data_IF_446975890622
#
_entry.id   IF_446975890622
#
_cell.length_a   1.000
_cell.length_b   1.000
_cell.length_c   1.000
_cell.angle_alpha   90.00
_cell.angle_beta   90.00
_cell.angle_gamma   90.00
#
_symmetry.space_group_name_H-M   'P 1'
#
loop_
_entity.id
_entity.type
_entity.pdbx_description
1 polymer ?
#
# COMPACT_ATOMS: atom_id res chain seq x y z
N UNK A 1 -5.07 0.90 27.68
CA UNK A 1 -5.50 1.62 26.89
C UNK A 1 -4.30 1.22 25.42
N UNK A 2 -4.15 -0.16 25.15
CA UNK A 2 -2.78 -0.29 24.08
C UNK A 2 -2.84 0.47 22.79
N UNK A 3 -2.16 1.37 23.00
CA UNK A 3 -1.57 2.08 21.32
C UNK A 3 -1.16 1.14 20.31
N UNK A 4 -2.25 1.08 19.72
CA UNK A 4 -1.50 0.33 18.35
C UNK A 4 -0.46 1.15 17.45
N UNK A 5 0.26 0.29 16.84
CA UNK A 5 0.95 1.03 16.79
C UNK A 5 1.35 1.14 15.23
N UNK A 6 0.08 0.51 14.26
CA UNK A 6 0.36 0.23 13.03
C UNK A 6 -1.14 1.31 12.92
N UNK A 7 -2.08 1.56 13.60
CA UNK A 7 -3.61 2.15 13.42
C UNK A 7 -3.38 3.40 14.02
N UNK A 8 -3.60 4.75 13.17
CA UNK A 8 -3.98 5.77 14.09
C UNK A 8 -5.42 6.18 14.32
N UNK A 9 -5.68 6.64 15.39
CA UNK A 9 -7.31 6.86 16.09
C UNK A 9 -7.39 7.70 14.89
N UNK A 10 -8.90 7.92 13.92
CA UNK A 10 -9.11 8.95 13.18
C UNK A 10 -10.23 8.78 13.34
N UNK A 11 -11.20 10.30 13.83
CA UNK A 11 -12.50 10.82 14.48
C UNK A 11 -13.10 9.17 15.27
N UNK A 12 -13.88 8.73 14.55
CA UNK A 12 -14.73 7.50 14.80
C UNK A 12 -14.52 6.06 15.07
N UNK A 13 -13.07 6.00 13.88
CA UNK A 13 -12.59 4.72 13.38
C UNK A 13 -10.80 4.65 13.30
N UNK A 14 -9.98 4.06 12.50
CA UNK A 14 -8.57 3.90 13.10
C UNK A 14 -8.50 3.58 11.37
N UNK A 15 -7.38 4.97 11.26
CA UNK A 15 -6.73 5.08 9.80
C UNK A 15 -5.47 3.87 9.78
N UNK A 16 -5.55 3.26 8.66
CA UNK A 16 -4.46 1.82 8.73
C UNK A 16 -2.83 2.56 7.84
N UNK A 17 -1.71 2.55 8.75
CA UNK A 17 -0.83 3.14 8.46
C UNK A 17 -0.13 2.46 7.21
N UNK A 18 0.32 3.05 6.18
CA UNK A 18 1.18 2.26 4.79
C UNK A 18 2.47 2.43 5.34
N UNK A 19 3.19 1.89 4.47
CA UNK A 19 4.59 1.21 4.37
C UNK A 19 5.02 1.47 2.77
N UNK A 20 6.40 1.79 2.71
CA UNK A 20 7.14 1.59 2.05
C UNK A 20 7.46 0.25 1.06
N UNK A 21 6.82 -0.18 -0.15
CA UNK A 21 7.04 -1.55 -0.57
C UNK A 21 8.77 -1.64 -1.39
N UNK A 22 9.42 -2.56 -1.62
CA UNK A 22 10.56 -2.79 -2.48
C UNK A 22 10.21 -1.87 -3.82
N UNK A 23 9.25 -1.93 -4.38
CA UNK A 23 8.95 -1.21 -5.95
C UNK A 23 9.03 0.24 -6.02
N UNK A 24 9.20 1.11 -4.23
CA UNK A 24 9.41 2.43 -4.35
C UNK A 24 10.86 2.64 -3.99
N UNK A 25 11.69 1.54 -3.74
CA UNK A 25 13.37 1.59 -3.34
C UNK A 25 14.06 1.34 -4.65
N UNK A 26 13.18 0.68 -5.32
CA UNK A 26 13.98 0.26 -7.05
C UNK A 26 13.64 2.18 -7.84
N UNK A 27 12.23 1.72 -7.67
CA UNK A 27 12.00 3.96 -8.44
C UNK A 27 12.74 4.50 -8.32
N UNK A 28 13.28 4.92 -6.79
CA UNK A 28 14.08 5.34 -6.95
C UNK A 28 15.60 5.20 -6.90
N UNK A 29 16.23 4.21 -6.68
CA UNK A 29 17.19 3.74 -7.32
C UNK A 29 17.48 4.29 -8.52
N UNK A 30 16.39 3.78 -9.31
CA UNK A 30 16.32 4.14 -10.86
C UNK A 30 16.27 5.85 -10.84
N UNK A 31 16.08 6.39 -10.80
CA UNK A 31 16.52 7.85 -10.63
C UNK A 31 17.69 7.84 -10.15
N UNK A 32 18.43 7.64 -9.28
CA UNK A 32 19.96 7.75 -9.23
C UNK A 32 20.54 7.22 -10.10
N UNK A 33 20.09 6.56 -10.90
CA UNK A 33 21.19 6.02 -11.86
C UNK A 33 20.79 7.06 -13.06
N UNK A 34 19.51 7.51 -13.08
CA UNK A 34 19.24 8.53 -14.14
C UNK A 34 20.34 9.54 -13.75
N UNK A 35 20.27 10.03 -12.76
CA UNK A 35 21.04 11.14 -12.50
C UNK A 35 23.00 11.10 -12.78
N UNK A 36 23.41 10.11 -12.37
CA UNK A 36 24.24 9.66 -12.06
C UNK A 36 24.60 9.52 -14.34
N UNK A 37 23.88 8.78 -14.81
CA UNK A 37 24.50 8.97 -16.38
C UNK A 37 24.50 10.23 -17.12
N UNK A 38 23.34 11.76 -16.64
CA UNK A 38 23.68 12.80 -16.56
C UNK A 38 24.70 13.48 -16.35
N UNK A 39 24.90 13.52 -15.31
CA UNK A 39 26.68 13.81 -14.99
C UNK A 39 27.74 13.50 -15.60
N UNK A 40 27.73 11.89 -15.38
CA UNK A 40 28.98 11.07 -15.38
C UNK A 40 29.46 10.83 -16.83
N UNK A 41 28.56 11.16 -18.02
CA UNK A 41 28.35 10.47 -19.51
C UNK A 41 28.04 11.42 -20.20
N UNK A 42 28.43 11.24 -21.63
CA UNK A 42 27.90 12.57 -22.43
C UNK A 42 26.56 12.14 -23.09
N UNK A 43 25.84 10.93 -22.61
CA UNK A 43 24.39 10.38 -22.77
C UNK A 43 23.63 11.20 -21.93
N UNK A 44 23.55 12.48 -22.47
CA UNK A 44 22.80 13.41 -21.59
C UNK A 44 21.18 13.77 -22.12
N UNK A 45 20.88 13.25 -23.39
CA UNK A 45 19.91 12.84 -23.98
C UNK A 45 18.87 11.59 -23.30
N UNK A 46 19.65 10.68 -22.93
CA UNK A 46 19.09 9.09 -22.89
C UNK A 46 19.16 9.19 -21.12
N UNK A 47 20.29 9.81 -20.18
CA UNK A 47 19.94 10.18 -19.04
C UNK A 47 18.52 11.05 -18.92
N UNK A 48 18.21 11.91 -19.59
CA UNK A 48 16.76 12.78 -19.36
C UNK A 48 15.95 12.21 -19.06
N UNK A 49 15.55 11.40 -20.90
CA UNK A 49 14.55 10.59 -20.95
C UNK A 49 14.07 9.31 -19.90
N UNK A 50 15.59 8.57 -18.92
CA UNK A 50 15.20 8.16 -18.42
C UNK A 50 14.72 8.48 -16.84
N UNK A 51 14.98 9.54 -16.57
CA UNK A 51 14.44 10.67 -15.40
C UNK A 51 13.07 10.92 -15.30
N UNK A 52 13.12 11.71 -16.92
CA UNK A 52 11.37 11.66 -17.04
C UNK A 52 10.19 10.55 -16.63
N UNK A 53 10.96 9.45 -17.36
CA UNK A 53 9.85 8.44 -17.36
C UNK A 53 10.07 7.76 -15.78
N UNK A 54 11.38 7.27 -15.17
CA UNK A 54 11.14 7.36 -13.75
C UNK A 54 10.16 7.90 -12.50
N UNK A 55 10.64 9.29 -13.34
CA UNK A 55 9.74 10.35 -12.06
C UNK A 55 8.32 9.79 -12.59
N UNK A 56 7.94 10.03 -13.37
CA UNK A 56 6.51 9.37 -13.83
C UNK A 56 5.75 8.16 -13.41
N UNK A 57 7.00 7.27 -13.38
CA UNK A 57 6.61 5.80 -12.45
C UNK A 57 6.69 5.85 -11.19
N UNK A 58 7.30 7.06 -10.55
CA UNK A 58 7.39 7.23 -8.91
C UNK A 58 6.02 8.07 -8.88
N UNK A 59 5.66 8.88 -9.14
CA UNK A 59 4.24 9.54 -9.21
C UNK A 59 3.01 8.58 -9.09
N UNK A 60 3.43 7.37 -9.61
CA UNK A 60 2.15 6.31 -9.82
C UNK A 60 2.66 5.62 -8.46
N UNK A 61 4.20 5.25 -8.38
CA UNK A 61 4.35 4.00 -7.40
C UNK A 61 3.53 4.48 -5.77
N UNK A 62 4.10 5.68 -5.66
CA UNK A 62 3.71 6.24 -4.54
C UNK A 62 2.12 6.70 -3.98
N UNK A 63 1.22 6.12 -4.83
CA UNK A 63 -0.18 6.37 -4.68
C UNK A 63 -0.40 4.97 -3.63
N UNK A 64 -0.16 5.76 -1.97
CA UNK A 64 -0.94 4.79 -1.23
C UNK A 64 -2.50 4.83 -0.76
N UNK A 65 -2.38 3.74 -0.49
CA UNK A 65 -4.60 3.24 -0.77
C UNK A 65 -4.28 3.92 0.61
N UNK A 66 -5.96 5.05 1.56
CA UNK A 66 -6.07 5.51 2.97
C UNK A 66 -6.62 4.27 3.11
N UNK A 67 -7.03 3.47 3.98
CA UNK A 67 -7.68 2.54 4.30
C UNK A 67 -8.44 3.08 6.18
N UNK A 68 -9.69 3.38 6.24
CA UNK A 68 -9.98 4.25 7.30
C UNK A 68 -10.99 3.41 7.72
N UNK A 69 -11.01 2.20 8.57
CA UNK A 69 -11.76 1.34 9.72
C UNK A 69 -12.70 1.83 10.67
N UNK A 70 -14.12 2.02 10.26
CA UNK A 70 -14.84 2.81 11.49
C UNK A 70 -16.07 1.68 12.02
N UNK A 71 -15.25 1.57 13.15
CA UNK A 71 -16.36 0.22 13.86
C UNK A 71 -17.55 0.60 14.31
N UNK A 72 -17.76 2.23 14.37
CA UNK A 72 -18.97 2.59 14.86
C UNK A 72 -20.40 2.82 14.38
N UNK A 73 -19.55 3.16 12.76
CA UNK A 73 -20.70 3.04 11.54
C UNK A 73 -20.38 1.65 11.04
N UNK A 74 -19.67 1.05 11.25
CA UNK A 74 -19.57 -0.41 10.74
C UNK A 74 -19.62 -0.76 9.48
N UNK A 75 -18.14 0.06 8.78
CA UNK A 75 -17.82 0.04 7.40
C UNK A 75 -16.41 0.50 7.47
N UNK A 76 -15.53 -0.16 6.69
CA UNK A 76 -14.32 -0.39 5.96
C UNK A 76 -14.40 0.49 5.00
N UNK A 77 -13.76 1.72 4.99
CA UNK A 77 -13.65 3.14 3.69
C UNK A 77 -11.68 2.73 2.69
N UNK A 78 -12.17 2.26 1.92
CA UNK A 78 -10.65 2.34 1.30
C UNK A 78 -10.60 3.27 0.06
N UNK A 79 -9.93 4.43 0.24
CA UNK A 79 -9.71 5.74 -0.50
C UNK A 79 -8.59 5.15 -1.65
N UNK A 80 -8.36 4.99 -2.49
CA UNK A 80 -6.83 5.32 -3.56
C UNK A 80 -6.61 6.14 -3.68
N UNK A 81 -6.44 7.15 -3.15
CA UNK A 81 -5.80 8.44 -3.36
C UNK A 81 -6.95 9.59 -3.61
N UNK A 82 -7.77 9.26 -4.31
CA UNK A 82 -8.92 10.25 -5.12
C UNK A 82 -10.51 9.72 -4.11
N UNK A 83 -10.59 10.74 -4.01
CA UNK A 83 -12.43 10.92 -3.34
C UNK A 83 -13.41 9.96 -3.99
N UNK A 84 -12.96 10.10 -5.78
CA UNK A 84 -14.19 9.61 -6.52
C UNK A 84 -13.94 8.25 -6.60
N UNK A 85 -12.58 7.72 -6.17
CA UNK A 85 -12.56 5.90 -6.17
C UNK A 85 -12.86 5.52 -4.77
N UNK A 86 -13.46 6.07 -3.11
CA UNK A 86 -13.89 5.98 -2.35
C UNK A 86 -14.73 4.65 -2.35
N UNK A 87 -14.32 3.46 -1.71
CA UNK A 87 -15.42 2.01 -1.84
C UNK A 87 -15.21 2.37 -0.32
N UNK A 88 -17.34 1.99 0.21
CA UNK A 88 -17.16 1.59 1.32
C UNK A 88 -17.94 0.13 1.19
N UNK A 89 -17.57 -0.60 2.18
CA UNK A 89 -17.78 -2.31 2.46
C UNK A 89 -18.37 -2.29 3.88
N UNK A 90 -19.35 -2.92 4.08
CA UNK A 90 -20.26 -3.40 5.53
C UNK A 90 -19.00 -4.14 6.00
N UNK A 91 -18.91 -3.90 7.16
CA UNK A 91 -18.95 -5.68 7.69
C UNK A 91 -19.54 -7.07 7.92
N UNK A 92 -20.95 -6.63 7.53
CA UNK A 92 -21.94 -7.64 7.78
C UNK A 92 -21.26 -8.70 6.14
N UNK A 93 -20.51 -7.58 5.36
CA UNK A 93 -20.06 -8.96 4.09
C UNK A 93 -18.70 -9.27 3.98
N UNK A 94 -17.81 -8.79 5.45
CA UNK A 94 -16.71 -9.23 5.96
C UNK A 94 -16.05 -10.52 6.40
N UNK A 95 -15.51 -11.11 5.21
CA UNK A 95 -15.22 -12.21 5.73
C UNK A 95 -13.93 -12.68 6.33
N UNK A 96 -12.75 -12.26 6.40
CA UNK A 96 -10.99 -12.23 6.94
C UNK A 96 -9.96 -11.38 6.16
N UNK A 97 -9.59 -10.88 7.02
CA UNK A 97 -7.90 -10.79 6.04
C UNK A 97 -7.22 -11.73 6.07
N UNK A 98 -6.66 -11.41 4.86
CA UNK A 98 -5.71 -12.14 3.60
C UNK A 98 -4.34 -11.28 3.56
N UNK A 99 -3.35 -12.33 4.04
CA UNK A 99 -1.78 -11.53 3.75
C UNK A 99 -1.36 -12.23 2.78
N UNK A 100 -0.95 -11.60 1.74
CA UNK A 100 -0.03 -12.28 0.84
C UNK A 100 0.95 -12.00 0.60
N UNK A 101 2.28 -12.77 0.81
CA UNK A 101 4.00 -11.96 0.19
C UNK A 101 3.66 -12.48 -0.86
N UNK A 102 4.57 -11.50 -2.19
CA UNK A 102 4.64 -11.58 -3.43
C UNK A 102 6.17 -11.16 -3.61
N UNK A 103 7.01 -12.77 -4.16
CA UNK A 103 8.02 -12.75 -4.40
C UNK A 103 8.66 -12.89 -5.87
N UNK A 104 9.59 -12.81 -6.36
CA UNK A 104 10.74 -12.94 -7.43
C UNK A 104 11.45 -13.89 -7.29
N UNK A 105 11.31 -14.97 -7.80
CA UNK A 105 12.42 -15.95 -7.38
C UNK A 105 12.27 -16.27 -5.64
N UNK A 106 13.31 -15.64 -5.02
CA UNK A 106 13.88 -16.13 -3.63
C UNK A 106 13.51 -13.71 -3.00
N UNK A 107 13.53 -12.95 -3.51
CA UNK A 107 13.66 -11.76 -2.85
C UNK A 107 11.77 -11.65 -3.04
N UNK A 108 11.47 -11.47 -1.56
CA UNK A 108 10.11 -10.95 -1.40
C UNK A 108 10.24 -9.32 -2.07
N UNK A 109 9.30 -9.25 -2.78
CA UNK A 109 8.87 -8.06 -3.47
C UNK A 109 8.44 -7.27 -2.57
N UNK A 110 7.43 -7.77 -1.55
CA UNK A 110 6.22 -7.15 -0.67
C UNK A 110 5.07 -7.82 -0.20
N UNK A 111 4.83 -7.82 0.93
CA UNK A 111 3.74 -8.17 2.05
C UNK A 111 2.86 -6.86 1.87
N UNK A 112 1.21 -7.95 1.10
CA UNK A 112 -0.01 -7.12 1.00
C UNK A 112 -1.08 -7.75 1.78
N UNK A 113 -1.48 -6.77 2.36
CA UNK A 113 -2.71 -6.90 3.51
C UNK A 113 -4.18 -6.77 2.46
N UNK A 114 -4.83 -7.86 2.37
CA UNK A 114 -6.11 -7.71 1.35
C UNK A 114 -7.43 -7.82 2.92
N UNK A 115 -8.57 -7.39 2.58
CA UNK A 115 -9.59 -7.55 3.40
C UNK A 115 -10.98 -8.42 2.17
N UNK A 116 -11.06 -9.43 2.40
CA UNK A 116 -12.02 -10.02 1.85
C UNK A 116 -13.63 -10.16 2.07
N UNK A 117 -14.86 -10.00 0.91
CA UNK A 117 -16.19 -10.12 1.27
C UNK A 117 -16.84 -10.83 0.45
N UNK A 118 -17.64 -11.46 1.26
CA UNK A 118 -19.01 -12.34 0.63
C UNK A 118 -19.18 -12.32 -0.88
N UNK A 119 -19.44 -10.80 -1.09
CA UNK A 119 -20.29 -11.10 -1.99
C UNK A 119 -19.76 -9.94 -2.92
N UNK A 120 -18.38 -10.05 -2.95
CA UNK A 120 -17.12 -9.30 -4.35
C UNK A 120 -17.24 -10.53 -5.14
N UNK A 121 -17.05 -10.17 -6.23
CA UNK A 121 -16.57 -11.43 -7.82
C UNK A 121 -15.02 -11.06 -7.10
N UNK A 122 -14.22 -12.11 -7.23
CA UNK A 122 -12.60 -12.38 -6.82
C UNK A 122 -11.66 -11.29 -7.45
N UNK A 123 -12.04 -10.12 -8.08
CA UNK A 123 -11.16 -9.02 -8.84
C UNK A 123 -11.56 -7.96 -7.70
N UNK A 124 -12.95 -7.95 -6.92
CA UNK A 124 -12.74 -6.89 -5.67
C UNK A 124 -11.88 -6.73 -4.31
N UNK A 125 -10.84 -7.75 -4.41
CA UNK A 125 -10.41 -7.82 -2.78
C UNK A 125 -10.01 -6.39 -2.57
N UNK A 126 -10.24 -5.48 -2.13
CA UNK A 126 -9.34 -4.16 -1.37
C UNK A 126 -7.98 -4.40 -0.73
N UNK A 127 -7.17 -3.63 -1.59
CA UNK A 127 -6.05 -3.31 -0.63
C UNK A 127 -6.08 -2.66 0.67
N UNK A 128 -5.64 -3.21 1.75
CA UNK A 128 -6.02 -2.72 3.12
C UNK A 128 -4.35 -2.06 3.18
N UNK A 129 -3.22 -2.47 2.96
CA UNK A 129 -1.82 -1.90 3.65
C UNK A 129 -0.91 -3.20 2.90
N UNK A 130 0.23 -2.23 2.11
CA UNK A 130 1.21 -2.65 2.02
C UNK A 130 2.91 -2.48 2.69
N UNK A 131 3.88 -3.02 3.03
CA UNK A 131 4.87 -3.40 3.32
C UNK A 131 5.68 -3.98 2.53
N UNK A 132 7.42 -3.59 2.73
CA UNK A 132 8.18 -4.62 2.48
C UNK A 132 8.67 -5.60 3.40
N UNK A 133 8.02 -5.91 4.72
CA UNK A 133 8.49 -6.85 5.41
C UNK A 133 7.29 -7.63 5.80
N UNK A 134 7.30 -8.98 5.93
CA UNK A 134 6.28 -9.88 6.48
C UNK A 134 5.50 -9.36 7.81
N UNK A 135 6.73 -9.39 8.13
CA UNK A 135 6.39 -8.79 10.70
C UNK A 135 5.50 -7.68 10.31
N UNK A 136 5.59 -6.30 9.45
CA UNK A 136 5.21 -5.73 10.07
C UNK A 136 3.68 -5.61 9.38
N UNK A 137 3.45 -6.20 8.76
CA UNK A 137 1.95 -6.76 8.08
C UNK A 137 1.51 -8.04 9.24
N UNK A 138 1.62 -8.62 9.48
CA UNK A 138 1.81 -9.29 10.57
C UNK A 138 1.18 -9.39 11.86
N UNK A 139 1.67 -8.30 12.04
CA UNK A 139 1.69 -7.13 13.34
C UNK A 139 0.48 -6.27 13.65
N UNK A 140 0.27 -5.78 11.85
CA UNK A 140 -0.81 -4.90 11.51
C UNK A 140 -2.18 -5.77 11.58
N UNK A 141 -1.89 -7.50 10.87
CA UNK A 141 -3.02 -7.93 10.44
C UNK A 141 -3.49 -8.09 12.18
N UNK A 142 -2.66 -8.66 13.00
CA UNK A 142 -3.05 -9.11 14.35
C UNK A 142 -3.96 -8.25 15.43
N UNK A 143 -2.85 -6.35 14.98
CA UNK A 143 -3.78 -5.16 15.40
C UNK A 143 -5.55 -5.55 14.79
N UNK A 144 -5.69 -5.64 13.66
CA UNK A 144 -6.87 -5.53 13.07
C UNK A 144 -7.86 -6.47 13.57
N UNK A 145 -7.76 -7.23 13.77
CA UNK A 145 -8.30 -8.61 14.08
C UNK A 145 -8.42 -8.68 15.86
N UNK A 146 -8.13 -8.12 16.22
CA UNK A 146 -8.75 -7.29 17.82
C UNK A 146 -9.64 -6.34 17.53
N UNK A 147 -9.53 -5.94 16.92
CA UNK A 147 -10.54 -4.31 16.53
C UNK A 147 -11.63 -4.86 15.76
N UNK A 148 -11.55 -5.66 14.51
CA UNK A 148 -13.09 -6.26 14.14
C UNK A 148 -13.92 -7.51 15.00
#
# INVERSE_FOLDING_TARGET
MDEFKHLNKHSTGYLVKQYPSFQHAVVIAWILIAIVIIIKTSYLKTGIVLLVVFSLLTILAFRFPKTCIDKASGFITVNMGDKKRQKQYSFGDFESFELQTLYIGFIPLGSFLYANFKNTSKLKRPLISQSFGKKRMQELYNELEQIT
#
